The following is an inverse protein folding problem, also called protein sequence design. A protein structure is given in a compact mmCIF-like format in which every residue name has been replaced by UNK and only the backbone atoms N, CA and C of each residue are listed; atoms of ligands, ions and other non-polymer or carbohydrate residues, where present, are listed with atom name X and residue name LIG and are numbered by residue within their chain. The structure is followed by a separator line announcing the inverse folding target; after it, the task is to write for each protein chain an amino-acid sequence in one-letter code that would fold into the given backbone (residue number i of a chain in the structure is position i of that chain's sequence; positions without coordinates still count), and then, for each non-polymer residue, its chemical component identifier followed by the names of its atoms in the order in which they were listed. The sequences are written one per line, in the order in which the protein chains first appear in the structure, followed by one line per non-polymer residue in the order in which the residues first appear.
data_IF_595146459967
#
_entry.id   IF_595146459967
#
_cell.length_a   1.000
_cell.length_b   1.000
_cell.length_c   1.000
_cell.angle_alpha   90.00
_cell.angle_beta   90.00
_cell.angle_gamma   90.00
#
_symmetry.space_group_name_H-M   'P 1'
#
loop_
_entity.id
_entity.type
_entity.pdbx_description
1 polymer ?
#
# COMPACT_ATOMS: atom_id res chain seq x y z
N UNK A 1 -11.10 43.06 -22.09
CA UNK A 1 -11.19 41.93 -21.54
C UNK A 1 -10.87 41.01 -22.01
N UNK A 2 -9.43 40.54 -21.73
CA UNK A 2 -9.01 39.27 -22.32
C UNK A 2 -8.95 38.12 -21.17
N UNK A 3 -10.04 37.30 -21.23
CA UNK A 3 -10.26 36.11 -20.15
C UNK A 3 -9.02 35.07 -20.50
N UNK A 4 -8.76 34.86 -19.07
CA UNK A 4 -7.80 33.63 -19.17
C UNK A 4 -7.79 32.29 -19.47
N UNK A 5 -7.43 31.86 -20.96
CA UNK A 5 -8.03 30.80 -21.48
C UNK A 5 -6.68 30.02 -21.57
N UNK A 6 -5.58 30.65 -20.82
CA UNK A 6 -3.84 29.63 -20.55
C UNK A 6 -4.08 28.72 -20.00
N UNK A 7 -4.68 28.91 -19.21
CA UNK A 7 -4.33 28.03 -17.56
C UNK A 7 -5.71 26.51 -17.96
N UNK A 8 -6.73 26.44 -18.64
CA UNK A 8 -7.30 25.47 -19.04
C UNK A 8 -6.61 24.63 -20.37
N UNK A 9 -5.67 25.15 -20.58
CA UNK A 9 -4.69 24.00 -21.76
C UNK A 9 -3.49 23.37 -21.06
N UNK A 10 -3.07 24.31 -19.96
CA UNK A 10 -1.73 23.55 -19.44
C UNK A 10 -1.85 22.06 -18.45
N UNK A 11 -3.52 21.97 -18.15
CA UNK A 11 -3.68 20.54 -17.00
C UNK A 11 -3.50 19.50 -18.16
N UNK A 12 -4.05 19.86 -19.57
CA UNK A 12 -4.29 18.71 -20.27
C UNK A 12 -2.93 17.91 -21.23
N UNK A 13 -1.67 18.36 -20.87
CA UNK A 13 -0.35 18.52 -21.29
C UNK A 13 0.50 17.87 -20.07
N UNK A 14 -0.09 17.25 -18.78
CA UNK A 14 0.31 16.72 -17.66
C UNK A 14 1.49 15.37 -18.14
N UNK A 15 2.47 14.96 -18.39
CA UNK A 15 2.53 13.31 -18.18
C UNK A 15 1.33 12.62 -17.28
N UNK A 16 1.25 11.64 -18.19
CA UNK A 16 0.33 10.38 -17.55
C UNK A 16 1.02 10.15 -15.81
N UNK A 17 2.24 9.95 -16.45
CA UNK A 17 2.66 9.91 -14.89
C UNK A 17 2.95 10.88 -13.53
N UNK A 18 3.06 12.29 -14.02
CA UNK A 18 2.94 13.36 -13.11
C UNK A 18 1.84 13.56 -12.43
N UNK A 19 0.56 12.91 -13.45
CA UNK A 19 -0.70 12.92 -12.75
C UNK A 19 -0.71 11.91 -12.06
N UNK A 20 -0.40 10.81 -11.82
CA UNK A 20 -0.61 9.79 -11.18
C UNK A 20 0.10 9.70 -10.07
N UNK A 21 1.21 10.34 -9.98
CA UNK A 21 2.02 10.83 -8.94
C UNK A 21 1.41 11.97 -8.08
N UNK A 22 0.68 13.10 -8.96
CA UNK A 22 -0.01 14.25 -7.87
C UNK A 22 -1.11 13.43 -7.14
N UNK A 23 -1.77 12.57 -8.10
CA UNK A 23 -3.01 11.94 -7.22
C UNK A 23 -2.52 11.01 -5.87
N UNK A 24 -1.65 10.53 -5.62
CA UNK A 24 -0.37 9.39 -5.15
C UNK A 24 -0.60 10.69 -3.40
N UNK A 25 -0.06 11.70 -4.42
CA UNK A 25 0.22 12.68 -3.39
C UNK A 25 -1.12 13.16 -2.78
N UNK A 26 -2.13 13.41 -3.47
CA UNK A 26 -3.32 13.79 -2.57
C UNK A 26 -4.42 12.90 -2.21
N UNK A 27 -3.63 11.81 -1.48
CA UNK A 27 -4.01 10.35 -1.33
C UNK A 27 -4.84 10.46 0.26
N UNK A 28 -5.20 10.86 0.86
CA UNK A 28 -5.83 11.48 1.77
C UNK A 28 -7.71 12.20 1.42
N UNK A 29 -7.20 13.42 0.42
CA UNK A 29 -8.26 13.90 -0.39
C UNK A 29 -9.16 13.25 -0.99
N UNK A 30 -8.17 12.02 -1.80
CA UNK A 30 -8.70 11.29 -2.83
C UNK A 30 -9.74 10.06 -1.91
N UNK A 31 -9.54 9.69 -0.60
CA UNK A 31 -10.47 9.04 0.09
C UNK A 31 -11.28 10.12 1.04
N UNK A 32 -11.40 11.52 0.86
CA UNK A 32 -12.54 12.25 1.45
C UNK A 32 -14.27 11.71 1.06
N UNK A 33 -14.95 12.10 2.22
CA UNK A 33 -16.10 11.99 2.20
C UNK A 33 -16.91 13.15 1.64
N UNK A 34 -16.36 13.95 1.70
CA UNK A 34 -16.28 15.19 0.18
C UNK A 34 -17.02 15.17 -1.19
N UNK A 35 -16.51 13.39 -1.21
CA UNK A 35 -16.37 13.33 -2.75
C UNK A 35 -17.51 12.05 -3.01
N UNK A 36 -18.25 11.60 -1.66
CA UNK A 36 -19.35 10.65 -1.84
C UNK A 36 -20.02 10.56 -3.16
N UNK A 37 -20.52 11.23 -3.40
CA UNK A 37 -21.33 11.56 -5.03
C UNK A 37 -20.46 11.78 -6.61
N UNK A 38 -19.21 11.23 -6.27
CA UNK A 38 -18.45 11.93 -7.14
C UNK A 38 -18.18 10.38 -8.36
N UNK A 39 -18.53 10.48 -9.33
CA UNK A 39 -18.91 8.84 -10.05
C UNK A 39 -17.15 8.42 -9.81
N UNK A 40 -17.38 7.08 -9.43
CA UNK A 40 -16.63 6.26 -9.76
C UNK A 40 -16.44 5.58 -11.39
N UNK A 41 -15.68 5.76 -12.22
CA UNK A 41 -15.36 4.84 -13.21
C UNK A 41 -14.16 4.31 -13.28
N UNK A 42 -14.54 3.29 -13.97
CA UNK A 42 -13.69 2.10 -14.24
C UNK A 42 -13.51 1.34 -12.95
N UNK A 43 -14.43 0.85 -12.25
CA UNK A 43 -14.02 -0.45 -11.06
C UNK A 43 -13.67 -1.05 -11.31
N UNK A 44 -14.13 -2.52 -12.79
CA UNK A 44 -14.15 -3.18 -13.09
C UNK A 44 -12.74 -3.67 -13.27
N UNK A 45 -11.81 -2.18 -13.93
CA UNK A 45 -10.40 -2.29 -14.49
C UNK A 45 -9.65 -1.92 -13.02
N UNK A 46 -9.96 -1.28 -12.35
CA UNK A 46 -9.54 -1.47 -10.93
C UNK A 46 -9.06 -2.51 -10.21
N UNK A 47 -10.28 -2.88 -10.13
CA UNK A 47 -10.38 -4.21 -9.55
C UNK A 47 -9.52 -5.24 -10.13
N UNK A 48 -9.28 -5.32 -11.25
CA UNK A 48 -8.80 -6.34 -12.38
C UNK A 48 -7.30 -5.89 -11.82
N UNK A 49 -6.51 -4.83 -11.75
CA UNK A 49 -5.47 -4.41 -11.73
C UNK A 49 -4.96 -4.55 -10.48
N UNK A 50 -6.39 -4.47 -9.24
CA UNK A 50 -5.59 -4.83 -8.16
C UNK A 50 -5.37 -5.78 -7.60
N UNK A 51 -6.30 -6.85 -8.27
CA UNK A 51 -5.60 -8.64 -7.65
C UNK A 51 -5.20 -9.32 -8.63
N UNK A 52 -3.91 -8.56 -9.89
CA UNK A 52 -3.46 -9.31 -10.77
C UNK A 52 -2.17 -9.20 -10.15
N UNK A 53 -1.49 -10.37 -10.60
CA UNK A 53 -0.24 -11.09 -10.08
C UNK A 53 0.85 -9.74 -9.60
N UNK A 54 2.03 -10.15 -9.02
CA UNK A 54 2.98 -9.33 -9.05
C UNK A 54 3.97 -8.88 -10.40
N UNK A 55 3.57 -10.32 -11.35
CA UNK A 55 4.28 -10.15 -12.90
C UNK A 55 3.17 -9.49 -13.98
N UNK A 56 2.05 -9.40 -13.85
CA UNK A 56 1.23 -8.63 -14.97
C UNK A 56 0.99 -7.17 -13.93
N UNK A 57 0.88 -6.94 -12.59
CA UNK A 57 0.83 -6.00 -11.92
C UNK A 57 1.57 -5.48 -11.49
N UNK A 58 2.64 -5.06 -11.49
CA UNK A 58 3.60 -5.37 -10.43
C UNK A 58 3.79 -3.62 -9.88
N UNK A 59 4.02 -3.70 -8.40
CA UNK A 59 4.48 -2.54 -7.66
C UNK A 59 5.53 -1.71 -7.82
N UNK A 60 6.67 -2.47 -8.38
CA UNK A 60 7.93 -1.62 -8.22
C UNK A 60 8.34 -2.23 -9.55
N UNK A 61 9.07 -0.98 -10.14
CA UNK A 61 9.62 -1.94 -11.36
C UNK A 61 10.69 -0.99 -12.38
N UNK A 62 11.11 -0.55 -13.37
CA UNK A 62 11.76 0.08 -13.78
C UNK A 62 13.31 -0.65 -14.20
N UNK A 63 14.42 0.06 -14.46
CA UNK A 63 15.69 -1.01 -14.81
C UNK A 63 16.14 -1.14 -13.88
N UNK A 64 15.88 -0.69 -12.25
CA UNK A 64 16.51 -0.80 -11.64
C UNK A 64 15.82 -1.54 -10.28
N UNK A 65 14.21 -1.72 -10.79
CA UNK A 65 13.73 -2.39 -9.94
C UNK A 65 12.88 -1.76 -9.05
N UNK A 66 13.49 -0.61 -8.50
CA UNK A 66 12.79 0.26 -7.46
C UNK A 66 12.04 1.92 -8.30
N UNK A 67 11.37 1.82 -9.47
CA UNK A 67 10.86 2.53 -9.72
C UNK A 67 9.23 2.03 -9.61
N UNK A 68 8.48 3.04 -9.26
CA UNK A 68 6.95 2.69 -8.72
C UNK A 68 6.29 3.25 -9.90
N UNK A 69 4.72 1.85 -9.78
CA UNK A 69 4.04 1.93 -11.06
C UNK A 69 2.65 2.54 -10.58
N UNK A 70 2.79 4.09 -10.62
CA UNK A 70 2.24 5.23 -10.38
C UNK A 70 0.86 4.93 -10.74
N UNK A 71 0.77 4.04 -11.73
CA UNK A 71 -0.90 3.93 -12.74
C UNK A 71 -0.99 2.85 -11.73
N UNK A 72 -0.70 2.02 -11.31
CA UNK A 72 -1.48 0.65 -10.13
C UNK A 72 -1.65 1.36 -8.88
N UNK A 73 -0.89 2.66 -8.58
CA UNK A 73 -1.10 3.15 -7.23
C UNK A 73 -2.79 3.70 -7.21
N UNK A 74 -2.71 4.64 -8.74
CA UNK A 74 -4.18 4.99 -9.00
C UNK A 74 -5.66 4.19 -8.92
N UNK A 75 -4.87 3.19 -9.32
CA UNK A 75 -6.14 1.56 -9.67
C UNK A 75 -6.72 1.36 -7.99
N UNK A 76 -5.31 1.74 -7.17
CA UNK A 76 -5.56 1.31 -5.97
C UNK A 76 -6.39 2.23 -5.32
N UNK A 77 -6.30 3.58 -5.36
CA UNK A 77 -7.48 4.35 -4.87
C UNK A 77 -8.35 4.83 -5.35
N UNK A 78 -8.36 4.35 -6.53
CA UNK A 78 -9.94 4.57 -7.26
C UNK A 78 -10.69 2.56 -6.53
N UNK A 79 -10.25 1.59 -6.31
CA UNK A 79 -10.28 0.60 -5.84
C UNK A 79 -11.06 0.89 -4.10
N UNK A 80 -10.26 1.11 -3.41
CA UNK A 80 -10.51 1.59 -2.11
C UNK A 80 -11.71 2.81 -1.84
N UNK A 81 -11.88 4.11 -2.66
CA UNK A 81 -12.48 5.01 -2.72
C UNK A 81 -13.92 4.32 -3.15
N UNK A 82 -13.70 3.14 -3.89
CA UNK A 82 -15.11 2.54 -4.80
C UNK A 82 -15.74 2.11 -3.08
N UNK A 83 -15.09 1.23 -2.34
CA UNK A 83 -15.63 0.95 -1.14
C UNK A 83 -15.79 1.77 -0.01
N UNK A 84 -15.00 2.49 0.29
CA UNK A 84 -14.96 2.96 1.74
C UNK A 84 -15.38 4.40 1.19
N UNK A 85 -15.67 5.22 0.52
CA UNK A 85 -16.62 5.91 -0.17
C UNK A 85 -17.75 6.39 -0.61
N UNK A 86 -17.91 5.76 -1.59
CA UNK A 86 -19.20 5.25 -2.08
C UNK A 86 -20.27 4.88 -1.16
N UNK A 87 -21.46 5.93 -1.18
CA UNK A 87 -23.02 5.38 -0.10
C UNK A 87 -23.37 3.92 -0.36
N UNK A 88 -23.47 3.66 -2.10
CA UNK A 88 -24.27 3.05 -3.05
C UNK A 88 -23.15 1.79 -3.06
N UNK A 89 -22.33 1.73 -2.62
CA UNK A 89 -21.82 0.44 -2.62
C UNK A 89 -21.92 -0.56 -1.22
N UNK A 90 -21.89 0.56 -0.21
CA UNK A 90 -21.87 0.05 1.03
C UNK A 90 -21.17 -0.82 1.61
N UNK A 91 -19.89 -1.36 0.87
CA UNK A 91 -19.14 -2.76 1.58
C UNK A 91 -18.51 -2.12 3.02
N UNK A 92 -18.02 -0.77 2.58
CA UNK A 92 -16.58 -0.28 3.83
C UNK A 92 -17.25 0.87 4.30
N UNK A 93 -18.01 1.85 3.77
CA UNK A 93 -18.36 3.01 3.43
C UNK A 93 -19.19 3.26 5.03
N UNK A 94 -19.86 2.64 5.87
CA UNK A 94 -20.42 3.27 7.29
C UNK A 94 -19.12 3.00 8.32
N UNK A 95 -18.24 1.58 8.13
CA UNK A 95 -17.00 1.83 9.13
C UNK A 95 -16.43 3.20 8.65
N UNK A 96 -16.32 3.47 7.52
CA UNK A 96 -15.46 4.75 7.33
C UNK A 96 -15.96 5.87 7.44
N UNK A 97 -16.92 6.06 7.29
CA UNK A 97 -17.73 7.37 7.95
C UNK A 97 -17.93 7.26 9.27
N UNK A 98 -17.81 6.68 9.95
CA UNK A 98 -17.58 7.02 11.93
C UNK A 98 -16.64 6.73 11.98
N UNK A 99 -15.23 7.19 11.40
CA UNK A 99 -14.19 7.12 11.88
C UNK A 99 -13.82 8.43 12.48
N UNK A 100 -13.40 8.56 13.77
CA UNK A 100 -12.97 9.64 14.21
C UNK A 100 -11.85 10.54 13.22
N UNK A 101 -11.76 11.92 13.61
CA UNK A 101 -11.08 12.73 12.63
C UNK A 101 -9.44 12.23 12.95
N UNK A 102 -9.14 11.64 13.99
CA UNK A 102 -8.10 10.94 14.52
C UNK A 102 -7.74 9.68 13.82
N UNK A 103 -8.66 9.32 13.49
CA UNK A 103 -8.48 7.74 12.79
C UNK A 103 -8.65 8.05 11.49
N UNK A 104 -8.75 8.77 10.61
CA UNK A 104 -8.82 8.77 8.99
C UNK A 104 -7.74 9.22 8.44
N UNK A 105 -7.59 9.22 7.46
CA UNK A 105 -6.47 8.92 6.85
C UNK A 105 -5.75 10.52 6.56
N UNK A 106 -4.44 10.94 7.40
CA UNK A 106 -4.57 12.10 6.92
C UNK A 106 -3.47 12.57 6.43
N UNK A 107 -2.82 14.07 5.69
CA UNK A 107 -1.86 14.44 5.24
C UNK A 107 -0.67 14.30 6.06
N UNK A 108 0.54 14.14 5.72
CA UNK A 108 1.71 14.33 6.25
C UNK A 108 1.74 16.07 6.72
N UNK A 109 2.40 15.80 8.12
CA UNK A 109 2.82 17.29 8.91
C UNK A 109 4.23 17.57 8.48
N UNK A 110 5.05 16.69 7.77
CA UNK A 110 6.38 17.25 8.02
C UNK A 110 6.88 17.48 6.38
N UNK A 111 8.04 17.81 6.43
CA UNK A 111 8.69 18.26 4.88
C UNK A 111 9.34 16.43 4.60
N UNK A 112 9.26 16.62 3.35
CA UNK A 112 9.62 15.29 2.93
C UNK A 112 10.96 15.00 3.00
N UNK A 113 12.13 14.19 3.17
CA UNK A 113 13.72 13.91 3.47
C UNK A 113 12.90 12.47 1.81
N UNK A 114 14.67 12.74 1.55
CA UNK A 114 15.21 11.58 0.97
C UNK A 114 15.64 10.41 1.74
N UNK A 115 15.98 9.41 1.63
CA UNK A 115 16.08 8.05 2.68
C UNK A 115 14.49 7.65 3.23
N UNK A 116 14.62 6.84 4.28
CA UNK A 116 13.60 6.28 4.48
C UNK A 116 13.28 6.72 6.33
N UNK A 117 12.26 6.60 6.93
CA UNK A 117 12.12 7.07 7.83
C UNK A 117 11.15 5.82 8.63
N UNK A 118 11.03 5.61 9.98
CA UNK A 118 10.31 4.94 10.69
C UNK A 118 8.92 5.38 10.62
N UNK A 119 7.72 5.06 10.42
CA UNK A 119 6.33 5.48 10.39
C UNK A 119 6.04 5.28 12.08
N UNK A 120 4.93 6.01 12.05
CA UNK A 120 4.28 6.06 13.26
C UNK A 120 3.70 4.61 14.07
N UNK A 121 3.38 4.64 15.06
CA UNK A 121 2.79 3.51 16.19
C UNK A 121 1.73 3.13 15.97
N UNK A 122 0.80 3.71 15.47
CA UNK A 122 -0.58 3.08 15.77
C UNK A 122 -0.94 3.33 13.99
N UNK A 123 -1.53 2.06 13.26
CA UNK A 123 -2.39 2.05 12.28
C UNK A 123 -3.69 1.26 12.14
N UNK A 124 -4.51 1.76 11.32
CA UNK A 124 -5.78 0.74 11.07
C UNK A 124 -5.75 1.05 9.31
N UNK A 125 -5.80 0.01 9.04
CA UNK A 125 -6.75 -0.72 7.56
C UNK A 125 -8.03 -1.64 7.29
N UNK A 126 -7.50 -2.16 6.09
CA UNK A 126 -8.21 -3.37 5.64
C UNK A 126 -7.60 -3.76 4.15
N UNK A 127 -7.91 -5.52 4.15
CA UNK A 127 -7.89 -6.07 2.89
C UNK A 127 -8.83 -6.52 2.20
N UNK A 128 -9.14 -6.62 1.09
CA UNK A 128 -10.17 -7.73 0.37
C UNK A 128 -10.12 -8.39 0.24
N UNK A 129 -10.17 -9.48 -0.21
CA UNK A 129 -10.72 -10.64 -0.87
C UNK A 129 -11.84 -11.03 -1.61
N UNK A 130 -11.69 -11.78 -2.37
CA UNK A 130 -12.47 -13.14 -3.19
C UNK A 130 -12.08 -14.42 -3.10
N UNK A 131 -13.80 -15.28 -3.58
CA UNK A 131 -13.17 -16.47 -3.44
C UNK A 131 -12.01 -16.76 -4.36
N UNK A 132 -11.53 -18.14 -4.25
CA UNK A 132 -10.32 -18.81 -5.04
C UNK A 132 -10.68 -18.46 -6.87
N UNK A 133 -11.83 -19.08 -6.62
CA UNK A 133 -12.14 -18.76 -8.41
C UNK A 133 -12.37 -17.42 -8.58
N UNK A 134 -13.19 -16.69 -8.00
CA UNK A 134 -13.43 -15.35 -8.29
C UNK A 134 -12.25 -15.02 -8.78
N UNK A 135 -11.26 -14.68 -7.89
CA UNK A 135 -9.21 -14.44 -8.19
C UNK A 135 -9.36 -14.75 -9.94
N UNK A 136 -9.41 -16.08 -10.23
CA UNK A 136 -9.34 -16.43 -11.75
C UNK A 136 -10.41 -15.36 -12.43
N UNK A 137 -11.85 -15.50 -12.27
CA UNK A 137 -12.33 -14.56 -13.30
C UNK A 137 -12.38 -13.17 -13.45
N UNK A 138 -11.93 -12.45 -12.03
CA UNK A 138 -11.41 -10.64 -12.12
C UNK A 138 -10.07 -10.84 -13.20
N UNK A 139 -9.39 -11.48 -12.77
CA UNK A 139 -7.79 -11.62 -13.86
C UNK A 139 -8.45 -11.73 -15.00
N UNK A 140 -9.22 -12.53 -15.58
CA UNK A 140 -9.75 -12.57 -16.89
C UNK A 140 -10.32 -11.30 -17.39
N UNK A 141 -10.99 -10.50 -16.73
CA UNK A 141 -11.36 -9.69 -16.90
C UNK A 141 -13.08 -10.04 -16.97
N UNK A 142 -13.42 -11.06 -16.47
CA UNK A 142 -14.92 -11.08 -15.89
C UNK A 142 -16.04 -10.69 -15.90
N UNK A 143 -15.25 -9.60 -14.57
CA UNK A 143 -15.48 -8.41 -13.75
C UNK A 143 -16.43 -7.75 -14.35
N UNK A 144 -16.06 -6.94 -15.72
CA UNK A 144 -16.74 -6.22 -16.64
C UNK A 144 -18.17 -6.85 -17.10
N UNK A 145 -18.47 -7.72 -17.56
CA UNK A 145 -19.89 -8.30 -17.77
C UNK A 145 -20.97 -9.02 -16.29
N UNK A 146 -19.76 -9.41 -15.18
CA UNK A 146 -21.04 -9.91 -13.99
C UNK A 146 -20.14 -8.62 -12.88
N UNK A 147 -20.76 -8.43 -11.93
CA UNK A 147 -20.26 -7.54 -10.77
C UNK A 147 -19.65 -8.77 -10.01
N UNK A 148 -18.66 -8.90 -9.43
CA UNK A 148 -18.06 -9.70 -8.70
C UNK A 148 -17.87 -8.86 -7.30
N UNK A 149 -18.33 -9.35 -6.33
CA UNK A 149 -18.17 -8.51 -4.84
C UNK A 149 -17.15 -8.86 -4.15
N UNK A 150 -16.20 -7.80 -4.11
CA UNK A 150 -15.17 -8.00 -2.59
C UNK A 150 -15.87 -7.97 -1.22
N UNK A 151 -14.66 -8.73 -0.80
CA UNK A 151 -15.22 -9.38 0.48
C UNK A 151 -13.98 -8.32 1.52
N UNK A 152 -14.43 -8.44 2.77
CA UNK A 152 -13.14 -8.03 3.88
C UNK A 152 -13.33 -8.53 5.41
N UNK A 153 -12.29 -7.99 5.95
CA UNK A 153 -11.90 -8.27 7.32
C UNK A 153 -13.77 -8.27 8.21
N UNK A 154 -14.34 -9.02 8.38
CA UNK A 154 -15.03 -9.05 9.11
C UNK A 154 -16.75 -9.84 9.20
N UNK A 155 -16.76 -10.70 10.13
CA UNK A 155 -17.88 -11.23 9.71
C UNK A 155 -19.73 -10.71 9.31
N UNK A 156 -19.45 -9.20 9.55
CA UNK A 156 -20.63 -8.67 9.81
C UNK A 156 -21.16 -8.17 8.05
N UNK A 157 -22.16 -7.93 7.91
CA UNK A 157 -22.70 -7.26 6.77
C UNK A 157 -22.41 -6.37 6.18
N UNK A 158 -21.34 -5.35 7.06
CA UNK A 158 -20.83 -4.07 7.26
C UNK A 158 -19.01 -4.59 7.40
N UNK A 159 -17.94 -3.95 6.47
CA UNK A 159 -16.89 -4.87 6.41
C UNK A 159 -16.69 -3.85 7.82
N UNK A 160 -15.13 -4.05 8.45
CA UNK A 160 -14.79 -3.21 9.28
C UNK A 160 -13.26 -3.08 9.16
N UNK A 161 -12.56 -2.29 9.93
CA UNK A 161 -10.67 -1.99 9.80
C UNK A 161 -10.20 -2.69 10.96
N UNK A 162 -8.84 -3.33 10.57
CA UNK A 162 -8.29 -3.79 11.41
C UNK A 162 -7.43 -2.96 12.33
N UNK A 163 -7.04 -3.12 13.46
CA UNK A 163 -6.10 -2.04 14.27
C UNK A 163 -4.71 -3.23 13.91
N UNK A 164 -3.19 -1.79 14.56
CA UNK A 164 -2.19 -3.11 13.88
C UNK A 164 -1.50 -1.55 14.69
N UNK A 165 -0.06 -2.12 15.48
CA UNK A 165 0.48 -1.30 16.41
C UNK A 165 1.88 -1.74 16.47
N UNK A 166 2.94 -1.00 15.72
CA UNK A 166 4.28 -1.03 14.94
C UNK A 166 5.40 -1.23 16.22
N UNK A 167 5.99 -1.97 16.28
CA UNK A 167 7.55 -1.39 17.42
C UNK A 167 8.48 -2.08 16.95
N UNK A 168 9.51 -0.76 16.84
CA UNK A 168 10.61 -0.72 15.90
C UNK A 168 11.91 -1.59 16.63
N UNK A 169 12.45 -1.95 15.88
CA UNK A 169 13.64 -2.62 16.88
C UNK A 169 14.79 -1.47 15.80
N UNK A 170 15.53 -0.86 17.47
CA UNK A 170 16.38 -0.26 17.02
C UNK A 170 18.32 -1.17 17.27
N UNK A 171 18.52 -0.79 15.96
CA UNK A 171 19.90 -1.51 15.61
C UNK A 171 21.13 -2.03 16.76
N UNK A 172 20.89 -1.02 18.16
CA UNK A 172 21.66 -1.67 19.57
C UNK A 172 20.91 -2.22 20.29
N UNK A 173 19.52 -3.12 19.94
CA UNK A 173 18.94 -3.89 20.74
C UNK A 173 19.12 -5.38 19.86
N UNK A 174 19.69 -4.88 18.41
CA UNK A 174 19.71 -5.87 17.37
C UNK A 174 18.51 -6.43 16.91
N UNK A 175 18.58 -6.85 15.77
CA UNK A 175 17.78 -6.85 14.38
C UNK A 175 17.00 -8.18 15.30
N UNK A 176 15.63 -8.32 14.97
CA UNK A 176 14.81 -9.50 15.80
C UNK A 176 15.25 -10.84 14.33
N UNK A 177 15.75 -11.68 15.00
CA UNK A 177 15.91 -12.78 14.16
C UNK A 177 14.87 -12.79 13.07
N UNK A 178 15.06 -12.43 11.71
CA UNK A 178 14.49 -12.49 10.49
C UNK A 178 14.25 -13.57 9.97
N UNK A 179 13.27 -14.37 10.32
CA UNK A 179 12.94 -16.07 9.61
C UNK A 179 13.14 -15.83 8.50
N UNK A 180 14.04 -17.18 8.09
CA UNK A 180 14.35 -17.48 6.81
C UNK A 180 13.13 -18.00 5.93
N UNK A 181 12.01 -18.63 6.46
CA UNK A 181 11.01 -18.74 5.67
C UNK A 181 9.70 -17.21 5.73
N UNK A 182 10.06 -16.27 5.80
CA UNK A 182 10.00 -15.21 5.48
C UNK A 182 10.62 -14.61 4.13
N UNK A 183 11.79 -14.31 4.84
CA UNK A 183 12.72 -13.88 3.54
C UNK A 183 12.66 -14.67 2.00
N UNK A 184 12.52 -15.98 2.56
CA UNK A 184 11.92 -16.81 1.15
C UNK A 184 11.00 -16.66 0.23
N UNK A 185 10.05 -16.01 0.92
CA UNK A 185 8.29 -15.30 0.45
C UNK A 185 8.46 -14.08 0.01
N UNK A 186 9.15 -12.95 1.02
CA UNK A 186 9.19 -11.40 0.36
C UNK A 186 10.44 -10.49 0.08
N UNK A 187 11.43 -11.53 -0.12
CA UNK A 187 12.47 -11.21 -0.13
C UNK A 187 12.86 -9.48 0.77
N UNK A 188 12.73 -9.74 1.11
CA UNK A 188 12.73 -8.33 2.07
C UNK A 188 14.57 -7.45 2.34
N UNK A 189 14.71 -8.59 1.73
CA UNK A 189 16.96 -8.13 2.15
C UNK A 189 17.57 -8.16 0.99
N UNK A 190 16.35 -8.67 -0.37
CA UNK A 190 16.90 -8.86 -1.52
C UNK A 190 17.46 -7.17 -2.21
N UNK A 191 19.01 -7.24 -2.29
CA UNK A 191 19.51 -5.96 -3.55
C UNK A 191 18.40 -6.04 -4.69
N UNK A 192 18.25 -4.89 -5.55
CA UNK A 192 17.01 -4.93 -6.55
C UNK A 192 17.99 -5.12 -7.45
N UNK A 193 17.91 -5.93 -8.47
CA UNK A 193 19.20 -6.10 -9.83
C UNK A 193 18.97 -5.05 -10.71
N UNK A 194 20.06 -4.48 -11.28
CA UNK A 194 19.98 -3.23 -12.30
C UNK A 194 19.93 -4.28 -13.17
N UNK A 195 19.07 -4.07 -14.65
CA UNK A 195 18.62 -4.07 -15.76
C UNK A 195 19.28 -3.17 -16.44
N UNK A 196 20.38 -4.07 -17.67
CA UNK A 196 21.16 -3.18 -18.86
C UNK A 196 20.06 -1.85 -19.18
N UNK A 197 20.52 -0.38 -19.42
CA UNK A 197 19.86 0.07 -19.94
C UNK A 197 20.51 0.12 -21.74
N UNK A 198 19.08 0.63 -21.76
CA UNK A 198 18.99 1.20 -23.79
C UNK A 198 19.88 2.28 -23.51
N UNK A 199 20.22 2.12 -25.27
CA UNK A 199 21.02 3.68 -25.50
C UNK A 199 19.96 4.66 -25.47
N UNK A 200 18.64 4.36 -25.75
CA UNK A 200 17.66 5.83 -25.69
C UNK A 200 17.73 6.41 -24.54
N UNK A 201 17.26 5.69 -23.50
CA UNK A 201 17.39 5.64 -21.77
C UNK A 201 18.49 6.28 -20.98
N UNK A 202 19.68 6.14 -21.81
CA UNK A 202 20.88 6.97 -21.57
C UNK A 202 20.99 8.86 -21.81
N UNK A 203 19.71 9.21 -22.91
CA UNK A 203 19.38 10.74 -23.41
C UNK A 203 18.83 10.93 -22.13
N UNK A 204 17.89 10.07 -21.25
CA UNK A 204 16.93 11.10 -20.28
C UNK A 204 17.64 10.78 -19.13
N UNK A 205 18.63 11.64 -19.15
CA UNK A 205 19.29 11.81 -17.67
C UNK A 205 18.60 12.92 -16.48
N UNK A 206 17.96 11.87 -16.15
CA UNK A 206 18.41 12.21 -14.52
C UNK A 206 19.22 10.99 -14.38
N UNK A 207 20.27 11.29 -14.49
CA UNK A 207 20.83 10.06 -13.11
C UNK A 207 20.04 9.83 -12.15
N UNK A 208 19.73 8.84 -11.86
CA UNK A 208 18.63 8.85 -10.42
C UNK A 208 19.96 8.97 -9.88
N UNK A 209 19.53 10.13 -8.55
CA UNK A 209 20.16 10.56 -7.56
C UNK A 209 20.83 9.63 -6.86
N UNK A 210 21.92 8.66 -7.30
CA UNK A 210 22.01 7.16 -7.17
C UNK A 210 22.47 6.91 -5.91
N UNK A 211 22.25 6.72 -4.59
CA UNK A 211 22.04 6.32 -3.14
C UNK A 211 23.47 5.69 -3.39
N UNK A 212 24.72 6.31 -4.10
CA UNK A 212 25.76 5.79 -3.74
C UNK A 212 26.40 6.79 -2.74
N UNK A 213 25.73 7.67 -1.88
CA UNK A 213 26.31 7.87 -0.53
C UNK A 213 25.33 8.00 0.59
N UNK A 214 23.66 7.69 -0.05
CA UNK A 214 22.93 7.03 0.89
C UNK A 214 23.13 5.35 1.31
N UNK A 215 23.74 5.88 2.40
CA UNK A 215 23.28 3.99 2.91
C UNK A 215 22.35 3.52 3.63
N UNK A 216 21.76 3.10 2.66
CA UNK A 216 19.39 2.85 2.92
C UNK A 216 19.73 2.26 4.46
N UNK A 217 19.28 3.19 5.16
CA UNK A 217 18.77 2.40 6.40
C UNK A 217 17.58 1.38 6.61
N UNK A 218 17.93 0.92 6.11
CA UNK A 218 16.28 -0.22 6.39
C UNK A 218 15.73 -0.37 7.67
N UNK A 219 14.44 -0.64 8.24
CA UNK A 219 14.00 -0.53 9.65
C UNK A 219 13.02 -1.72 9.45
N UNK A 220 13.83 -2.46 10.61
CA UNK A 220 13.11 -3.57 11.04
C UNK A 220 11.73 -3.57 11.81
N UNK A 221 10.89 -4.25 11.83
CA UNK A 221 9.52 -3.73 12.86
C UNK A 221 8.71 -5.29 13.58
N UNK A 222 8.62 -5.14 14.60
CA UNK A 222 7.19 -5.82 14.50
C UNK A 222 5.83 -5.34 15.06
N UNK A 223 4.85 -5.98 14.46
CA UNK A 223 3.46 -5.61 15.03
C UNK A 223 2.71 -6.84 15.75
N UNK A 224 1.79 -5.90 16.18
CA UNK A 224 0.46 -6.56 16.57
C UNK A 224 -0.76 -6.19 16.44
N UNK A 225 -1.87 -6.97 16.34
CA UNK A 225 -3.08 -6.39 15.74
C UNK A 225 -3.85 -7.31 16.31
N UNK A 226 -5.28 -6.37 15.86
CA UNK A 226 -6.59 -6.82 16.02
C UNK A 226 -7.09 -7.35 14.96
N UNK A 227 -7.54 -8.32 13.93
CA UNK A 227 -8.93 -8.38 13.40
C UNK A 227 -10.15 -8.91 13.98
N UNK A 228 -10.86 -8.59 13.19
CA UNK A 228 -12.20 -9.14 13.86
C UNK A 228 -12.34 -10.50 14.59
N UNK A 229 -11.57 -11.24 14.81
CA UNK A 229 -12.16 -12.75 15.18
C UNK A 229 -10.83 -13.00 16.27
N UNK A 230 -9.04 -12.27 15.60
CA UNK A 230 -8.28 -12.97 16.48
C UNK A 230 -7.08 -11.80 16.14
N UNK A 231 -6.48 -11.94 17.78
CA UNK A 231 -5.19 -11.09 17.36
C UNK A 231 -3.76 -12.11 16.76
N UNK A 232 -3.12 -10.99 15.95
CA UNK A 232 -2.36 -11.59 14.72
C UNK A 232 -1.22 -10.87 14.80
N UNK A 233 0.21 -11.35 14.91
CA UNK A 233 1.41 -10.41 15.10
C UNK A 233 1.78 -10.47 13.63
N UNK A 234 2.88 -9.57 13.26
CA UNK A 234 3.77 -9.00 12.16
C UNK A 234 5.39 -9.04 12.47
N UNK A 235 5.64 -9.44 11.34
CA UNK A 235 7.43 -9.16 11.30
C UNK A 235 7.75 -8.44 9.89
N UNK A 236 7.99 -7.00 9.86
CA UNK A 236 8.57 -7.07 8.32
C UNK A 236 9.97 -6.39 8.41
N UNK A 237 9.65 -4.95 7.34
CA UNK A 237 10.77 -4.31 6.80
C UNK A 237 10.36 -3.11 5.73
N UNK A 238 10.80 -1.98 6.56
CA UNK A 238 10.49 -0.83 5.38
C UNK A 238 12.03 -0.30 4.83
N UNK A 239 12.14 -0.35 3.32
CA UNK A 239 13.40 -0.14 2.25
C UNK A 239 13.04 1.37 1.72
N UNK A 240 13.89 2.16 2.08
CA UNK A 240 13.66 3.36 1.38
C UNK A 240 13.97 3.12 -0.32
N UNK A 241 12.68 4.02 -0.83
CA UNK A 241 13.17 4.00 -2.62
C UNK A 241 13.34 5.35 -2.86
N UNK A 242 14.23 5.75 -4.09
CA UNK A 242 14.43 6.84 -4.66
C UNK A 242 13.14 7.40 -5.16
N UNK A 243 13.66 9.16 -5.05
CA UNK A 243 12.71 9.85 -5.32
C UNK A 243 11.74 9.48 -6.89
N UNK A 244 10.68 9.89 -6.62
CA UNK A 244 9.64 9.32 -7.80
C UNK A 244 9.51 10.76 -8.46
N UNK A 245 9.93 10.81 -9.72
CA UNK A 245 9.26 12.43 -10.58
C UNK A 245 9.84 13.33 -9.77
N UNK A 246 10.76 13.21 -8.88
CA UNK A 246 11.48 14.05 -8.09
C UNK A 246 11.07 14.26 -6.71
N UNK A 247 9.71 13.25 -6.54
CA UNK A 247 9.36 13.78 -5.10
C UNK A 247 9.87 12.48 -4.12
N UNK A 248 10.45 13.28 -2.68
CA UNK A 248 11.24 12.11 -2.03
C UNK A 248 10.15 11.53 -0.88
N UNK A 249 11.13 10.57 -0.07
CA UNK A 249 9.62 10.11 1.18
C UNK A 249 9.40 8.88 1.16
N UNK A 250 9.14 7.86 -0.53
CA UNK A 250 8.84 6.62 -0.49
C UNK A 250 9.36 5.75 -0.02
N UNK A 251 8.73 4.80 0.58
CA UNK A 251 9.38 3.12 0.78
C UNK A 251 8.61 2.09 0.70
N UNK A 252 9.42 0.90 0.40
CA UNK A 252 8.58 -0.59 -0.03
C UNK A 252 8.80 -0.94 1.45
N UNK A 253 7.39 -1.36 1.86
CA UNK A 253 6.89 -2.23 3.03
C UNK A 253 7.11 -3.85 2.73
N UNK A 254 7.47 -4.72 3.37
CA UNK A 254 7.71 -6.38 3.23
C UNK A 254 6.99 -7.10 4.71
N UNK A 255 5.95 -7.87 4.64
CA UNK A 255 5.13 -7.97 6.07
C UNK A 255 4.90 -9.19 6.19
N UNK A 256 4.92 -10.02 6.68
CA UNK A 256 4.15 -11.30 7.12
C UNK A 256 3.36 -11.51 8.14
N UNK A 257 2.44 -11.30 8.03
CA UNK A 257 1.43 -11.84 9.09
C UNK A 257 1.03 -13.31 9.29
N UNK A 258 1.04 -13.27 10.65
CA UNK A 258 1.50 -14.53 11.03
C UNK A 258 0.47 -15.03 12.73
N UNK A 259 -0.05 -16.11 13.16
CA UNK A 259 -0.57 -16.33 14.03
C UNK A 259 0.71 -17.37 14.69
N UNK A 260 0.11 -17.05 16.22
CA UNK A 260 1.36 -17.97 17.19
C UNK A 260 0.31 -19.53 18.24
N UNK A 261 0.85 -20.39 18.25
CA UNK A 261 0.29 -21.15 19.06
C UNK A 261 0.45 -20.82 20.45
N UNK A 262 -0.77 -20.70 20.97
CA UNK A 262 -1.11 -19.88 22.36
C UNK A 262 -0.10 -20.76 23.18
N UNK A 263 0.13 -22.38 23.42
CA UNK A 263 0.64 -23.23 24.40
C UNK A 263 2.36 -22.86 24.25
N UNK A 264 2.80 -22.89 22.99
CA UNK A 264 3.67 -22.71 22.39
C UNK A 264 4.66 -21.67 21.96
N UNK A 265 3.82 -20.99 21.89
CA UNK A 265 4.20 -19.49 21.59
C UNK A 265 5.26 -19.89 20.01
N UNK A 266 4.84 -21.02 19.23
CA UNK A 266 5.63 -21.57 17.67
C UNK A 266 4.05 -20.79 16.76
N UNK A 267 4.95 -20.13 15.90
CA UNK A 267 4.60 -19.22 14.39
C UNK A 267 4.02 -20.73 13.56
N UNK A 268 2.81 -20.37 14.02
CA UNK A 268 1.68 -21.39 12.65
C UNK A 268 1.55 -20.88 11.47
N UNK A 269 2.80 -21.91 10.78
CA UNK A 269 3.43 -21.89 9.37
C UNK A 269 2.10 -21.93 8.33
N UNK A 270 1.15 -22.47 8.57
CA UNK A 270 -0.27 -22.83 7.77
C UNK A 270 -1.33 -21.57 7.74
N UNK A 271 -0.71 -20.99 8.69
CA UNK A 271 -1.74 -19.42 8.69
C UNK A 271 -0.89 -18.16 8.33
N UNK A 272 -0.28 -18.59 7.68
CA UNK A 272 0.61 -17.30 7.01
C UNK A 272 0.32 -16.48 5.46
N UNK A 273 -0.20 -14.86 5.38
CA UNK A 273 0.21 -14.24 5.17
C UNK A 273 1.21 -12.83 4.52
N UNK A 274 1.62 -13.67 3.05
CA UNK A 274 2.48 -12.54 3.13
C UNK A 274 2.52 -10.93 2.62
N UNK A 275 2.72 -9.91 2.43
CA UNK A 275 2.23 -8.61 2.02
C UNK A 275 3.61 -7.65 1.93
N UNK A 276 3.34 -7.29 0.58
CA UNK A 276 4.20 -6.31 -0.20
C UNK A 276 3.72 -5.00 -0.72
N UNK A 277 4.05 -3.56 0.09
CA UNK A 277 3.06 -2.66 -0.42
C UNK A 277 4.51 -1.43 -0.46
N UNK A 278 3.93 -0.15 -1.12
CA UNK A 278 4.47 0.98 -1.37
C UNK A 278 3.67 1.80 -0.14
N UNK A 279 4.64 2.47 0.69
CA UNK A 279 4.75 3.27 1.64
C UNK A 279 4.80 5.10 0.73
N UNK A 280 3.26 5.57 1.09
CA UNK A 280 3.48 7.08 0.00
C UNK A 280 4.40 8.23 1.21
N UNK A 281 4.58 9.42 0.50
CA UNK A 281 5.57 10.23 1.00
C UNK A 281 4.85 10.80 2.51
N UNK A 282 5.95 11.02 3.11
CA UNK A 282 5.33 11.09 4.58
C UNK A 282 4.82 10.49 5.70
N UNK A 283 4.75 9.17 4.93
CA UNK A 283 5.02 7.81 5.71
C UNK A 283 3.27 7.83 6.52
N UNK A 284 1.89 7.74 5.87
CA UNK A 284 1.32 8.37 6.21
C UNK A 284 -0.02 7.27 5.81
N UNK A 285 -0.19 6.48 4.67
CA UNK A 285 -0.20 5.43 3.92
C UNK A 285 0.54 4.19 3.27
N UNK A 286 0.02 3.37 3.31
CA UNK A 286 0.08 2.16 2.74
C UNK A 286 -0.58 1.06 1.55
N UNK A 287 -0.33 1.06 0.02
CA UNK A 287 -0.99 0.36 -0.39
C UNK A 287 -0.13 -0.74 -1.15
N UNK A 288 -1.03 -1.85 -1.12
CA UNK A 288 0.14 -3.07 -1.09
C UNK A 288 -1.12 -4.69 -1.80
N UNK A 289 -0.13 -5.14 -1.87
CA UNK A 289 -0.90 -6.79 -1.89
C UNK A 289 -0.51 -7.48 -1.39
N UNK A 290 -1.69 -7.92 -0.71
CA UNK A 290 -1.12 -9.54 0.41
C UNK A 290 -1.39 -10.75 -0.54
N UNK A 291 -0.59 -12.11 -0.03
CA UNK A 291 -0.80 -13.09 -0.72
C UNK A 291 -0.78 -14.26 -0.06
N UNK A 292 -1.11 -15.72 -0.27
CA UNK A 292 -0.82 -16.90 0.51
C UNK A 292 0.10 -17.53 0.44
N UNK A 293 1.30 -17.63 0.82
CA UNK A 293 2.95 -17.77 0.90
C UNK A 293 2.86 -18.98 0.13
N UNK A 294 1.69 -20.35 0.58
CA UNK A 294 2.49 -22.10 -0.12
C UNK A 294 1.64 -21.55 -1.68
N UNK A 295 1.05 -21.20 -1.97
CA UNK A 295 0.63 -20.79 -3.03
C UNK A 295 1.59 -20.25 -4.47
N UNK A 296 2.78 -19.75 -4.19
CA UNK A 296 3.62 -19.43 -5.16
C UNK A 296 2.98 -17.31 -5.41
N UNK A 297 3.93 -17.41 -6.40
CA UNK A 297 3.93 -16.33 -7.25
C UNK A 297 3.76 -15.61 -8.38
N UNK A 298 2.92 -17.43 -9.12
CA UNK A 298 2.41 -17.21 -10.85
C UNK A 298 0.97 -17.05 -10.78
N UNK A 299 0.10 -16.82 -11.90
CA UNK A 299 -1.30 -16.87 -12.45
C UNK A 299 -1.95 -17.79 -11.10
N UNK A 300 -2.10 -18.65 -10.23
CA UNK A 300 -2.20 -19.12 -9.30
C UNK A 300 -2.42 -18.83 -8.15
N UNK A 301 -1.72 -17.63 -7.92
CA UNK A 301 -0.90 -17.09 -6.30
C UNK A 301 -2.65 -16.49 -5.72
N UNK A 302 -3.32 -16.85 -4.90
CA UNK A 302 -4.36 -15.89 -3.74
C UNK A 302 -3.89 -14.68 -3.33
N UNK A 303 -4.30 -14.10 -3.73
CA UNK A 303 -4.08 -12.47 -3.41
C UNK A 303 -4.82 -11.40 -3.96
N UNK A 304 -4.92 -10.27 -2.81
CA UNK A 304 -6.03 -9.38 -2.86
C UNK A 304 -4.90 -7.87 -2.38
N UNK A 305 -6.05 -6.84 -2.36
CA UNK A 305 -5.06 -5.36 -2.00
C UNK A 305 -5.27 -5.56 -0.71
N UNK A 306 -4.28 -4.54 -0.33
CA UNK A 306 -4.25 -3.75 1.20
C UNK A 306 -4.26 -2.39 0.97
N UNK A 307 -4.77 -1.34 2.28
CA UNK A 307 -4.49 -0.28 2.56
C UNK A 307 -4.16 -0.72 3.95
N UNK A 308 -3.46 0.70 4.64
CA UNK A 308 -3.19 0.76 5.55
C UNK A 308 -2.96 2.19 6.09
N UNK A 309 -3.69 3.16 6.74
CA UNK A 309 -2.95 4.52 7.12
C UNK A 309 -2.63 4.71 8.88
N UNK A 310 -2.27 5.40 9.14
CA UNK A 310 -1.10 6.16 10.24
C UNK A 310 -2.63 7.15 11.21
N UNK A 311 -2.76 6.29 12.19
CA UNK A 311 -3.64 7.31 13.12
C UNK A 311 -2.56 8.09 14.26
N UNK A 312 -3.65 9.21 14.60
CA UNK A 312 -3.02 9.98 15.71
C UNK A 312 -3.12 9.07 16.86
N UNK A 313 -1.31 9.41 17.89
CA UNK A 313 -1.22 8.68 18.82
C UNK A 313 -1.99 9.42 19.99
N UNK A 314 -2.96 9.06 20.56
CA UNK A 314 -3.79 9.42 21.46
C UNK A 314 -3.42 10.25 22.58
N UNK A 315 -2.02 10.13 23.00
CA UNK A 315 -0.97 10.95 23.76
C UNK A 315 -0.46 12.03 22.94
N UNK A 316 -0.52 12.56 21.86
CA UNK A 316 -0.07 13.74 21.48
C UNK A 316 -1.56 14.77 21.74
N UNK A 317 -2.72 14.49 21.72
CA UNK A 317 -4.04 15.03 21.99
C UNK A 317 -3.97 16.22 23.43
N UNK A 318 -2.87 15.73 24.48
CA UNK A 318 -2.86 16.13 25.54
C UNK A 318 -1.55 17.26 26.00
N UNK A 319 -0.94 17.24 24.58
CA UNK A 319 0.12 17.94 24.42
C UNK A 319 0.39 19.57 24.57
N UNK A 320 -0.84 20.13 23.80
CA UNK A 320 -1.82 21.25 23.71
C UNK A 320 -2.43 22.02 24.12
N UNK A 321 -2.04 21.90 25.81
CA UNK A 321 -3.42 22.41 27.02
C UNK A 321 -2.58 24.21 27.31
#
# INVERSE_FOLDING_TARGET
MATDHKKEKDVLCLPKQLLCTIWSLLAPAMLSLDFEHAPTLGFPDSQQVVYGTAGDHPIFGGCNGLDINMEWVVHHFNFWKYHMVRSEENTLYHAFKHLSPDEAPRFWDRQLKLGGSKLGKYWKGSYAYVERGEVAMIRAGEGHDDTIQDLFNGETDMGQFQDMQLNWLDETEGFATWPKLFEKHLHSLRRPENKARTRAQHRSSTVPDAIENLRPQNFQFLAEGHDTTEDFCAQGWLNPLPAQHGVPGWQRMTMMKYFEDPDTGAIDTDALWAYEGVVLPGGQIVLGRWWCPSDGTGERMYSGPFILWGVADRSDATADG
#
